data_IF_989423078896
#
_entry.id   IF_989423078896
#
_cell.length_a   1.000
_cell.length_b   1.000
_cell.length_c   1.000
_cell.angle_alpha   90.00
_cell.angle_beta   90.00
_cell.angle_gamma   90.00
#
_symmetry.space_group_name_H-M   'P 1'
#
loop_
_entity.id
_entity.type
_entity.pdbx_description
1 polymer ?
#
# COMPACT_ATOMS: atom_id res chain seq x y z
N UNK A 1 -33.44 23.14 -48.80
CA UNK A 1 -34.00 23.87 -47.06
C UNK A 1 -33.08 23.23 -46.56
N UNK A 2 -31.93 24.03 -46.00
CA UNK A 2 -30.69 24.17 -45.41
C UNK A 2 -31.67 24.34 -44.01
N UNK A 3 -31.32 23.70 -43.08
CA UNK A 3 -31.71 24.06 -41.70
C UNK A 3 -30.31 24.85 -40.96
N UNK A 4 -30.68 26.07 -40.35
CA UNK A 4 -29.48 26.52 -39.73
C UNK A 4 -28.65 26.10 -38.82
N UNK A 5 -27.53 25.91 -38.78
CA UNK A 5 -26.98 25.20 -37.48
C UNK A 5 -27.17 26.33 -36.12
N UNK A 6 -27.54 26.02 -35.24
CA UNK A 6 -27.86 26.79 -34.29
C UNK A 6 -26.85 26.73 -33.34
N UNK A 7 -26.24 27.63 -33.26
CA UNK A 7 -25.04 27.95 -32.20
C UNK A 7 -24.71 27.82 -31.42
N UNK A 8 -26.18 27.33 -30.81
CA UNK A 8 -26.32 27.24 -29.49
C UNK A 8 -25.75 25.47 -28.98
N UNK A 9 -24.38 25.17 -29.54
CA UNK A 9 -23.65 23.94 -29.11
C UNK A 9 -23.42 24.18 -27.59
N UNK A 10 -24.42 23.08 -26.88
CA UNK A 10 -23.82 22.92 -25.95
C UNK A 10 -23.39 23.83 -24.74
N UNK A 11 -23.59 25.28 -24.57
CA UNK A 11 -23.33 25.90 -23.08
C UNK A 11 -23.37 24.84 -22.01
N UNK A 12 -22.10 24.46 -21.69
CA UNK A 12 -22.26 24.14 -20.54
C UNK A 12 -22.56 24.52 -19.46
N UNK A 13 -23.92 24.39 -19.70
CA UNK A 13 -24.58 24.63 -18.16
C UNK A 13 -23.72 24.51 -17.04
N UNK A 14 -23.33 25.66 -16.78
CA UNK A 14 -22.47 25.68 -15.37
C UNK A 14 -22.56 24.72 -14.96
N UNK A 15 -21.89 23.24 -15.01
CA UNK A 15 -21.52 22.02 -14.08
C UNK A 15 -21.16 22.35 -12.87
N UNK A 16 -21.46 22.12 -11.61
CA UNK A 16 -20.81 22.27 -10.66
C UNK A 16 -19.56 21.53 -10.46
N UNK A 17 -18.65 22.14 -10.46
CA UNK A 17 -16.84 21.42 -10.51
C UNK A 17 -17.13 20.45 -9.59
N UNK A 18 -16.63 19.40 -10.00
CA UNK A 18 -16.21 18.24 -9.27
C UNK A 18 -15.61 18.62 -7.68
N UNK A 19 -15.85 17.59 -6.80
CA UNK A 19 -14.94 17.78 -5.62
C UNK A 19 -13.97 16.64 -5.88
N UNK A 20 -13.14 17.11 -4.99
CA UNK A 20 -11.74 16.42 -4.96
C UNK A 20 -12.34 14.40 -4.67
N UNK A 21 -12.93 14.38 -3.19
CA UNK A 21 -13.48 13.16 -3.87
C UNK A 21 -14.20 12.80 -4.51
N UNK A 22 -14.81 13.25 -5.42
CA UNK A 22 -16.04 12.50 -6.75
C UNK A 22 -14.87 12.18 -7.54
N UNK A 23 -13.62 13.22 -7.55
CA UNK A 23 -12.67 13.66 -8.85
C UNK A 23 -11.64 12.05 -9.08
N UNK A 24 -11.50 11.96 -7.71
CA UNK A 24 -10.46 10.81 -6.82
C UNK A 24 -11.39 9.43 -6.85
N UNK A 25 -12.58 9.02 -6.89
CA UNK A 25 -13.54 8.24 -7.40
C UNK A 25 -13.60 7.99 -8.52
N UNK A 26 -13.64 9.04 -9.61
CA UNK A 26 -13.83 8.82 -10.98
C UNK A 26 -12.11 8.38 -11.40
N UNK A 27 -10.87 8.82 -10.41
CA UNK A 27 -10.06 8.30 -11.58
C UNK A 27 -9.76 6.28 -10.95
N UNK A 28 -10.63 6.02 -9.95
CA UNK A 28 -10.57 4.62 -9.29
C UNK A 28 -11.52 4.14 -10.51
N UNK A 29 -12.65 4.36 -10.70
CA UNK A 29 -13.48 3.74 -11.05
C UNK A 29 -13.28 3.37 -12.56
N UNK A 30 -12.09 3.75 -13.28
CA UNK A 30 -11.56 4.03 -14.63
C UNK A 30 -10.21 3.24 -14.60
N UNK A 31 -10.03 2.35 -13.71
CA UNK A 31 -8.72 2.15 -13.75
C UNK A 31 -8.49 0.48 -14.14
N UNK A 32 -8.29 0.20 -15.19
CA UNK A 32 -7.93 -0.70 -15.67
C UNK A 32 -6.75 -2.00 -15.05
N UNK A 33 -7.03 -2.74 -14.29
CA UNK A 33 -5.66 -3.26 -13.19
C UNK A 33 -6.62 -5.05 -13.31
N UNK A 34 -5.59 -5.41 -13.85
CA UNK A 34 -4.82 -7.41 -14.57
C UNK A 34 -3.82 -7.35 -13.99
N UNK A 35 -4.00 -8.59 -12.83
CA UNK A 35 -2.52 -9.34 -12.46
C UNK A 35 -1.84 -9.88 -13.49
N UNK A 36 -2.29 -10.49 -14.39
CA UNK A 36 -1.74 -11.26 -15.33
C UNK A 36 -0.98 -10.31 -16.55
N UNK A 37 -0.95 -9.51 -16.62
CA UNK A 37 -0.17 -8.61 -17.87
C UNK A 37 0.57 -8.36 -17.39
N UNK A 38 1.96 -7.70 -18.57
CA UNK A 38 3.30 -8.03 -18.04
C UNK A 38 3.47 -6.07 -16.87
N UNK A 39 4.49 -6.16 -16.35
CA UNK A 39 4.48 -4.87 -15.39
C UNK A 39 4.84 -3.75 -16.48
N UNK A 40 5.45 -3.75 -17.25
CA UNK A 40 5.91 -2.77 -18.35
C UNK A 40 4.70 -2.08 -19.40
N UNK A 41 3.87 -3.46 -19.19
CA UNK A 41 2.58 -2.36 -19.85
C UNK A 41 1.85 -1.67 -19.02
N UNK A 42 1.93 -1.59 -17.64
CA UNK A 42 1.18 -0.58 -16.47
C UNK A 42 2.21 0.61 -16.35
N UNK A 43 3.31 0.21 -16.66
CA UNK A 43 4.46 1.44 -16.64
C UNK A 43 4.28 2.49 -17.81
N UNK A 44 3.70 2.05 -19.03
CA UNK A 44 3.19 2.51 -20.18
C UNK A 44 2.38 3.22 -20.19
N UNK A 45 1.43 2.78 -19.65
CA UNK A 45 0.09 3.20 -19.23
C UNK A 45 0.28 4.13 -18.37
N UNK A 46 0.57 4.17 -17.13
CA UNK A 46 1.05 5.21 -15.93
C UNK A 46 1.79 6.19 -16.91
N UNK A 47 2.63 5.79 -17.60
CA UNK A 47 3.36 6.81 -18.12
C UNK A 47 2.32 7.89 -18.99
N UNK A 48 1.74 7.62 -19.61
CA UNK A 48 0.64 7.51 -20.61
C UNK A 48 -0.47 8.99 -19.49
N UNK A 49 -0.71 8.20 -18.89
CA UNK A 49 -1.62 9.27 -17.54
C UNK A 49 -1.20 10.37 -16.96
N UNK A 50 0.21 10.39 -16.82
CA UNK A 50 1.26 11.48 -16.38
C UNK A 50 1.49 12.42 -17.81
N UNK A 51 1.70 12.22 -18.73
CA UNK A 51 1.57 12.72 -19.79
C UNK A 51 0.61 13.87 -20.12
N UNK A 52 -0.46 13.15 -20.09
CA UNK A 52 -1.99 13.71 -20.44
C UNK A 52 -2.35 14.76 -19.09
N UNK A 53 -2.58 14.04 -17.98
CA UNK A 53 -2.25 14.97 -17.05
C UNK A 53 -1.37 16.39 -17.23
N UNK A 54 -0.23 16.34 -17.56
CA UNK A 54 0.62 17.37 -17.76
C UNK A 54 -0.32 18.55 -18.71
N UNK A 55 -0.05 17.32 -20.06
CA UNK A 55 -1.50 18.19 -20.80
C UNK A 55 -2.44 19.05 -20.52
N UNK A 56 -3.05 18.04 -19.64
CA UNK A 56 -4.32 19.20 -19.12
C UNK A 56 -4.11 20.26 -18.56
N UNK A 57 -3.32 20.36 -17.66
CA UNK A 57 -2.59 21.18 -16.83
C UNK A 57 -1.93 22.61 -17.89
N UNK A 58 -1.67 22.19 -18.68
CA UNK A 58 -1.53 23.10 -19.56
C UNK A 58 -2.86 23.51 -20.43
N UNK A 59 -3.61 22.77 -20.97
CA UNK A 59 -5.05 23.68 -21.03
C UNK A 59 -5.92 24.49 -19.92
N UNK A 60 -5.58 24.12 -19.02
CA UNK A 60 -6.44 24.63 -17.62
C UNK A 60 -7.46 23.36 -17.37
N UNK A 61 -7.87 22.65 -17.98
CA UNK A 61 -8.99 21.37 -17.14
C UNK A 61 -7.85 20.39 -16.36
N UNK A 62 -8.37 21.47 -15.35
CA UNK A 62 -7.34 21.29 -14.13
C UNK A 62 -7.90 20.29 -13.19
N UNK A 63 -9.80 19.80 -13.43
CA UNK A 63 -10.20 18.21 -13.19
C UNK A 63 -9.80 17.09 -13.97
N UNK A 64 -9.71 17.18 -15.00
CA UNK A 64 -8.86 15.99 -16.25
C UNK A 64 -7.77 15.83 -15.76
N UNK A 65 -6.80 17.09 -15.51
CA UNK A 65 -5.27 16.58 -15.25
C UNK A 65 -5.31 16.41 -13.75
N UNK A 66 -6.29 16.60 -12.61
CA UNK A 66 -6.36 16.08 -11.29
C UNK A 66 -6.53 14.40 -11.54
N UNK A 67 -7.60 13.89 -12.62
CA UNK A 67 -7.76 12.37 -12.50
C UNK A 67 -6.95 11.68 -13.06
N UNK A 68 -6.08 11.81 -14.38
CA UNK A 68 -5.23 11.92 -15.29
C UNK A 68 -3.64 11.44 -13.97
N UNK A 69 -3.62 12.24 -13.32
CA UNK A 69 -2.63 12.21 -12.53
C UNK A 69 -2.76 11.33 -11.12
N UNK A 70 -3.83 11.48 -10.83
CA UNK A 70 -4.48 10.44 -9.56
C UNK A 70 -4.03 9.38 -9.87
N UNK A 71 -4.89 8.76 -11.16
CA UNK A 71 -4.35 7.48 -11.81
C UNK A 71 -3.22 7.05 -11.87
N UNK A 72 -2.43 7.68 -12.16
CA UNK A 72 -0.85 7.67 -12.46
C UNK A 72 0.10 7.64 -11.22
N UNK A 73 -0.61 7.89 -9.79
CA UNK A 73 -0.01 8.05 -8.73
C UNK A 73 -0.30 6.96 -8.30
N UNK A 74 -1.85 6.31 -8.33
CA UNK A 74 -2.64 5.42 -8.37
C UNK A 74 -1.48 3.40 -8.70
N UNK A 75 -1.69 3.80 -9.56
CA UNK A 75 -1.26 2.61 -10.48
C UNK A 75 0.19 2.59 -9.86
N UNK A 76 1.05 3.47 -9.88
CA UNK A 76 2.37 3.63 -9.21
C UNK A 76 2.43 3.28 -7.86
N UNK A 77 2.12 3.93 -7.12
CA UNK A 77 2.37 4.07 -6.08
C UNK A 77 1.62 2.84 -4.72
N UNK A 78 0.35 2.56 -5.51
CA UNK A 78 -0.12 1.40 -4.75
C UNK A 78 -0.18 -0.07 -5.61
N UNK A 79 -0.73 0.21 -6.98
CA UNK A 79 -0.71 -1.40 -7.69
C UNK A 79 0.22 -1.88 -7.91
N UNK A 80 1.44 -1.40 -8.78
CA UNK A 80 3.06 -1.77 -8.86
C UNK A 80 3.49 -2.32 -8.08
N UNK A 81 3.50 -1.97 -6.63
CA UNK A 81 4.27 -2.92 -5.77
C UNK A 81 3.70 -4.42 -5.69
N UNK A 82 2.53 -4.51 -5.55
CA UNK A 82 1.60 -5.43 -5.23
C UNK A 82 1.79 -6.80 -7.03
N UNK A 83 2.48 -6.04 -7.77
CA UNK A 83 3.25 -6.91 -8.78
C UNK A 83 3.84 -8.16 -9.00
N UNK A 84 3.92 -9.22 -9.47
CA UNK A 84 4.18 -10.46 -9.07
C UNK A 84 5.94 -10.28 -9.10
N UNK A 85 5.98 -9.26 -11.00
CA UNK A 85 7.29 -9.70 -11.23
C UNK A 85 8.38 -7.93 -11.11
N UNK A 86 7.71 -7.16 -9.84
CA UNK A 86 8.09 -5.86 -9.45
C UNK A 86 9.41 -5.96 -8.92
N UNK A 87 9.63 -7.26 -8.01
CA UNK A 87 11.14 -7.32 -7.97
C UNK A 87 12.07 -7.99 -8.54
N UNK A 88 11.45 -8.81 -9.14
CA UNK A 88 12.41 -9.55 -10.47
C UNK A 88 12.99 -8.62 -11.49
N UNK A 89 12.18 -7.54 -12.09
CA UNK A 89 12.60 -6.74 -13.17
C UNK A 89 12.68 -5.40 -12.59
N UNK A 90 12.43 -4.73 -12.10
CA UNK A 90 12.58 -3.24 -11.45
C UNK A 90 13.97 -3.40 -10.78
N UNK A 91 15.06 -2.91 -10.90
CA UNK A 91 16.46 -2.66 -9.83
C UNK A 91 16.06 -1.58 -8.86
N UNK A 92 16.61 -2.08 -7.94
CA UNK A 92 16.54 -1.23 -6.49
C UNK A 92 16.77 0.19 -6.62
N UNK A 93 17.47 0.96 -7.39
CA UNK A 93 17.40 2.03 -7.62
C UNK A 93 15.86 2.49 -8.50
N UNK A 94 16.03 1.67 -9.41
CA UNK A 94 14.31 2.19 -10.07
C UNK A 94 12.99 1.89 -9.06
N UNK A 95 13.86 0.92 -7.91
CA UNK A 95 12.18 0.99 -6.91
C UNK A 95 12.33 2.11 -5.85
N UNK A 96 13.31 3.10 -5.74
CA UNK A 96 13.70 4.09 -4.87
C UNK A 96 12.81 4.84 -5.33
N UNK A 97 13.39 5.53 -7.05
CA UNK A 97 12.85 6.08 -7.71
C UNK A 97 11.03 6.55 -8.09
N UNK A 98 10.11 5.45 -8.03
CA UNK A 98 9.00 5.24 -7.89
C UNK A 98 8.85 5.25 -6.46
N UNK A 99 9.09 4.36 -5.61
CA UNK A 99 8.73 4.44 -4.31
C UNK A 99 9.35 5.68 -3.50
N UNK A 100 9.64 7.05 -3.54
CA UNK A 100 10.71 8.03 -2.91
C UNK A 100 9.00 8.74 -1.75
N UNK A 101 8.01 7.77 -1.43
CA UNK A 101 6.75 8.03 -1.16
C UNK A 101 6.99 7.00 0.27
N UNK A 102 7.93 6.52 0.53
CA UNK A 102 7.43 5.38 1.61
C UNK A 102 7.91 6.12 3.17
N UNK A 103 8.29 7.14 3.35
CA UNK A 103 7.86 7.62 4.74
C UNK A 103 6.69 8.17 5.03
N UNK A 104 5.88 7.57 4.30
CA UNK A 104 4.15 7.82 4.69
C UNK A 104 3.25 6.36 4.70
N UNK A 105 4.67 4.76 4.66
CA UNK A 105 4.24 3.69 4.95
C UNK A 105 3.97 3.57 6.36
N UNK A 106 5.00 4.19 7.20
CA UNK A 106 4.53 4.49 8.47
C UNK A 106 3.41 4.33 9.55
N UNK A 107 2.53 5.26 8.71
CA UNK A 107 1.27 5.88 9.43
C UNK A 107 0.16 4.49 9.02
N UNK A 108 0.39 3.77 8.53
CA UNK A 108 -0.44 2.52 8.40
C UNK A 108 -1.83 2.88 7.64
N UNK A 109 -1.78 4.22 7.17
CA UNK A 109 -2.49 4.96 5.89
C UNK A 109 -2.56 4.65 4.97
N UNK A 110 -3.00 4.06 4.14
CA UNK A 110 -2.61 3.72 2.70
C UNK A 110 -2.86 5.20 1.73
N UNK A 111 -2.53 4.90 0.30
CA UNK A 111 -1.98 6.16 -0.24
C UNK A 111 -3.38 7.45 -0.19
N UNK A 112 -4.16 6.91 0.24
CA UNK A 112 -5.72 7.46 0.40
C UNK A 112 -5.89 8.46 1.84
N UNK A 113 -4.99 8.27 3.13
CA UNK A 113 -5.26 8.33 4.11
C UNK A 113 -4.11 9.81 3.92
N UNK A 114 -2.48 9.10 2.92
CA UNK A 114 -1.84 10.37 2.70
C UNK A 114 -2.35 11.49 2.51
N UNK A 115 -3.08 11.41 1.26
CA UNK A 115 -3.84 12.61 0.53
C UNK A 115 -4.64 12.78 1.30
N UNK A 116 -5.59 12.11 2.25
CA UNK A 116 -6.79 13.02 3.18
C UNK A 116 -5.75 13.68 4.69
N UNK A 117 -4.60 13.42 4.49
CA UNK A 117 -3.68 13.63 5.81
C UNK A 117 -3.51 14.82 5.43
N UNK A 118 -2.52 15.48 4.63
CA UNK A 118 -2.04 16.53 3.98
C UNK A 118 -2.79 18.00 3.90
N UNK A 119 -4.43 17.49 4.32
CA UNK A 119 -5.33 18.28 4.00
C UNK A 119 -5.74 18.68 5.55
N UNK A 120 -5.54 17.49 6.13
CA UNK A 120 -5.72 17.86 7.96
C UNK A 120 -4.54 18.68 8.22
N UNK A 121 -3.14 18.12 8.25
CA UNK A 121 -2.07 19.00 8.26
C UNK A 121 -1.79 20.39 7.95
N UNK A 122 -2.73 20.73 6.82
CA UNK A 122 -2.69 22.73 6.52
C UNK A 122 -3.50 23.20 6.87
N UNK A 123 -5.02 22.42 7.04
CA UNK A 123 -6.00 23.07 7.97
C UNK A 123 -5.56 23.70 8.97
N UNK A 124 -4.88 22.43 9.84
CA UNK A 124 -4.37 23.18 11.10
C UNK A 124 -2.70 24.25 11.39
N UNK A 125 -2.78 24.35 10.15
CA UNK A 125 -1.91 25.56 9.43
C UNK A 125 -2.36 27.11 9.63
N UNK A 126 -3.67 26.81 9.23
CA UNK A 126 -4.53 28.37 8.30
C UNK A 126 -5.52 28.71 9.51
N UNK A 127 -5.70 27.43 10.09
CA UNK A 127 -6.93 27.90 11.02
C UNK A 127 -6.96 27.73 12.59
N UNK A 128 -6.68 28.77 13.28
CA UNK A 128 -6.71 28.80 14.48
C UNK A 128 -5.63 28.21 15.67
N UNK A 129 -4.76 29.44 15.65
CA UNK A 129 -3.75 29.68 16.76
C UNK A 129 -4.61 29.68 18.30
N UNK A 130 -4.95 28.73 18.50
CA UNK A 130 -5.25 28.23 20.02
C UNK A 130 -3.97 28.08 19.97
N UNK A 131 -3.18 29.32 20.64
CA UNK A 131 -2.14 28.89 21.46
C UNK A 131 -2.08 27.48 22.00
N UNK A 132 -1.32 26.27 22.35
CA UNK A 132 -0.73 25.26 22.83
C UNK A 132 0.52 26.08 23.34
N UNK A 133 0.01 26.42 24.69
CA UNK A 133 1.02 26.16 25.51
C UNK A 133 2.33 25.41 25.54
N UNK A 134 3.46 25.39 25.18
CA UNK A 134 4.42 24.60 25.34
C UNK A 134 5.11 24.61 26.71
N UNK A 135 4.52 25.10 27.73
CA UNK A 135 5.28 25.61 29.07
C UNK A 135 5.33 23.95 29.82
N UNK A 136 5.51 23.08 29.47
CA UNK A 136 6.45 22.09 30.44
C UNK A 136 6.65 20.76 30.02
N UNK A 137 7.58 21.13 28.91
CA UNK A 137 8.42 19.79 29.22
C UNK A 137 9.93 19.59 29.38
N UNK A 138 10.75 19.30 30.72
CA UNK A 138 11.87 19.36 30.92
C UNK A 138 12.65 18.37 29.84
N UNK A 139 14.34 19.12 29.96
CA UNK A 139 15.00 18.47 29.54
C UNK A 139 15.40 16.64 29.89
N UNK A 140 15.23 16.09 28.64
CA UNK A 140 16.10 14.85 28.57
C UNK A 140 16.83 14.43 27.63
N UNK A 141 17.89 14.48 27.12
CA UNK A 141 18.49 14.19 25.78
C UNK A 141 19.23 14.92 25.57
N UNK A 142 20.93 15.50 26.12
CA UNK A 142 21.52 15.89 25.70
C UNK A 142 22.61 14.62 24.43
N UNK A 143 22.54 15.74 23.15
CA UNK A 143 23.13 15.08 21.92
C UNK A 143 24.38 16.26 21.01
N UNK A 144 25.43 15.87 21.19
CA UNK A 144 26.06 17.08 20.57
C UNK A 144 25.95 17.48 19.53
N UNK A 145 26.14 19.03 19.42
CA UNK A 145 26.26 19.28 17.79
C UNK A 145 27.47 19.02 17.31
N UNK A 146 27.13 18.60 15.94
CA UNK A 146 28.50 18.00 14.96
C UNK A 146 28.00 18.46 13.92
N UNK A 147 28.36 19.34 13.16
CA UNK A 147 29.19 19.30 11.43
C UNK A 147 27.97 19.30 10.34
N UNK A 148 27.35 20.44 10.00
CA UNK A 148 26.84 20.26 8.60
C UNK A 148 27.71 20.03 7.80
N UNK A 149 26.81 19.28 6.68
CA UNK A 149 27.53 18.68 5.47
C UNK A 149 26.33 19.00 4.60
N UNK A 150 27.66 19.77 3.42
CA UNK A 150 27.38 20.24 2.14
C UNK A 150 26.31 19.31 1.27
N UNK A 151 25.27 20.17 0.96
CA UNK A 151 24.66 19.18 0.10
C UNK A 151 24.46 19.77 -1.01
N UNK A 152 25.00 18.94 -1.91
CA UNK A 152 25.23 19.10 -3.36
C UNK A 152 24.40 18.96 -4.22
N UNK A 153 23.26 19.70 -5.14
CA UNK A 153 22.48 19.09 -5.76
C UNK A 153 22.91 18.44 -7.07
N UNK A 154 22.62 17.62 -7.35
CA UNK A 154 22.61 16.73 -8.51
C UNK A 154 22.00 17.06 -9.84
N UNK A 155 22.43 18.29 -10.73
CA UNK A 155 21.18 18.89 -11.43
C UNK A 155 21.86 18.00 -12.84
N UNK A 156 21.03 17.14 -12.91
CA UNK A 156 21.50 16.41 -14.39
C UNK A 156 20.25 16.85 -15.45
N UNK A 157 20.64 17.47 -16.13
CA UNK A 157 20.14 18.01 -17.28
C UNK A 157 20.09 17.08 -18.53
N UNK A 158 18.72 16.57 -18.83
CA UNK A 158 19.21 15.47 -20.21
C UNK A 158 18.26 16.57 -21.50
N UNK A 159 19.08 16.57 -22.63
CA UNK A 159 18.54 17.32 -23.65
C UNK A 159 17.25 16.30 -24.14
N UNK A 160 16.57 16.64 -24.81
CA UNK A 160 14.92 16.11 -25.66
C UNK A 160 15.64 15.71 -26.86
N UNK A 161 15.74 14.78 -27.60
CA UNK A 161 15.16 14.23 -28.52
C UNK A 161 13.91 13.42 -29.29
N UNK A 162 13.26 14.69 -30.30
CA UNK A 162 12.08 13.61 -30.54
C UNK A 162 12.36 12.97 -31.90
N UNK A 163 11.38 12.02 -32.28
CA UNK A 163 10.71 11.65 -33.64
C UNK A 163 11.18 10.71 -34.08
N UNK A 164 11.06 9.61 -33.75
CA UNK A 164 11.27 7.88 -34.61
C UNK A 164 11.08 6.89 -33.91
N UNK A 165 9.70 6.57 -35.03
CA UNK A 165 8.90 5.64 -34.75
C UNK A 165 9.11 4.02 -35.08
N UNK A 166 10.07 3.19 -34.17
CA UNK A 166 10.17 2.16 -34.23
C UNK A 166 10.93 1.32 -32.59
N UNK A 167 9.99 1.10 -32.41
CA UNK A 167 9.99 0.43 -30.61
C UNK A 167 10.32 -1.03 -31.05
N UNK A 168 11.68 -1.95 -30.88
CA UNK A 168 12.03 -2.96 -30.58
C UNK A 168 13.01 -2.99 -30.17
N UNK A 169 13.96 -1.77 -29.38
CA UNK A 169 14.87 -1.59 -29.16
C UNK A 169 14.99 -1.57 -27.09
N UNK A 170 15.33 -2.54 -26.39
CA UNK A 170 15.45 -2.61 -24.93
C UNK A 170 15.68 -1.33 -24.99
N UNK A 171 16.63 -0.54 -25.24
CA UNK A 171 17.09 1.16 -25.16
C UNK A 171 15.73 1.54 -24.63
N UNK A 172 14.64 1.82 -25.28
CA UNK A 172 13.78 2.61 -25.29
C UNK A 172 13.48 2.41 -23.78
N UNK A 173 12.84 1.03 -22.96
CA UNK A 173 12.39 1.01 -21.65
C UNK A 173 13.61 1.72 -20.85
N UNK A 174 14.55 1.98 -20.69
CA UNK A 174 15.32 2.73 -19.87
C UNK A 174 14.93 4.14 -19.52
N UNK A 175 14.61 4.72 -21.19
CA UNK A 175 14.12 6.30 -21.00
C UNK A 175 12.43 6.65 -20.65
N UNK A 176 11.72 5.50 -20.44
CA UNK A 176 10.81 5.73 -19.85
C UNK A 176 10.73 5.40 -18.24
N UNK A 177 11.91 4.45 -17.78
CA UNK A 177 12.03 4.39 -16.39
C UNK A 177 12.54 5.79 -15.38
N UNK A 178 13.39 6.45 -16.40
CA UNK A 178 14.39 7.48 -15.60
C UNK A 178 12.58 8.77 -15.97
N UNK A 179 12.80 9.22 -16.50
CA UNK A 179 11.59 10.21 -16.57
C UNK A 179 10.42 10.04 -15.65
N UNK A 180 10.22 8.38 -15.44
CA UNK A 180 9.21 8.25 -13.82
C UNK A 180 9.49 8.78 -12.44
N UNK A 181 9.75 10.00 -12.27
CA UNK A 181 9.78 10.88 -10.93
C UNK A 181 8.61 10.56 -10.16
N UNK A 182 8.35 9.75 -9.35
CA UNK A 182 7.22 9.70 -8.65
C UNK A 182 6.64 11.12 -7.93
N UNK A 183 8.18 11.58 -7.16
CA UNK A 183 7.73 13.16 -6.69
C UNK A 183 7.47 14.56 -7.57
N UNK A 184 7.47 13.86 -8.64
CA UNK A 184 7.16 14.84 -9.79
C UNK A 184 5.68 15.28 -9.89
N UNK A 185 5.30 13.99 -9.53
CA UNK A 185 3.53 13.96 -10.23
C UNK A 185 3.06 14.19 -8.91
N UNK A 186 3.53 13.85 -7.46
CA UNK A 186 2.35 14.31 -6.56
C UNK A 186 2.93 15.75 -6.33
N UNK A 187 3.96 16.64 -6.40
CA UNK A 187 4.32 18.13 -6.42
C UNK A 187 2.98 18.48 -7.00
N UNK A 188 2.87 17.95 -8.43
CA UNK A 188 1.88 18.65 -9.63
C UNK A 188 0.60 18.37 -8.81
N UNK A 189 0.13 17.29 -8.59
CA UNK A 189 -1.10 16.85 -7.67
C UNK A 189 -0.95 17.67 -6.72
N UNK A 190 0.00 18.22 -6.02
CA UNK A 190 0.13 18.84 -4.71
C UNK A 190 -0.69 20.73 -4.95
N UNK A 191 -0.48 20.87 -6.46
CA UNK A 191 -0.30 22.20 -6.74
C UNK A 191 -1.78 22.12 -7.19
N UNK A 192 -2.29 21.30 -7.59
CA UNK A 192 -3.67 21.46 -8.13
C UNK A 192 -4.50 21.26 -7.06
N UNK A 193 -4.42 20.51 -6.32
CA UNK A 193 -5.34 20.75 -5.13
C UNK A 193 -5.96 21.86 -4.35
N UNK A 194 -5.17 23.02 -4.41
CA UNK A 194 -5.91 23.89 -3.63
C UNK A 194 -6.73 24.92 -4.43
N UNK A 195 -6.01 24.68 -6.05
CA UNK A 195 -6.85 25.56 -6.86
C UNK A 195 -8.26 25.08 -7.36
N UNK A 196 -8.01 23.67 -7.16
CA UNK A 196 -9.52 22.62 -7.36
C UNK A 196 -10.67 23.25 -6.45
N UNK A 197 -10.07 22.87 -4.51
CA UNK A 197 -10.75 23.74 -3.31
C UNK A 197 -11.71 24.58 -3.82
N UNK A 198 -10.33 25.62 -4.06
CA UNK A 198 -10.74 26.95 -4.28
C UNK A 198 -11.83 27.35 -5.19
N UNK A 199 -12.21 26.46 -6.46
CA UNK A 199 -13.04 26.56 -7.28
C UNK A 199 -14.36 26.18 -6.69
N UNK A 200 -13.96 24.95 -6.53
CA UNK A 200 -15.31 24.37 -5.41
C UNK A 200 -16.04 24.75 -4.76
N UNK A 201 -15.22 25.47 -3.53
CA UNK A 201 -15.86 26.64 -2.04
C UNK A 201 -16.42 28.03 -3.16
N UNK A 202 -15.87 28.37 -4.11
CA UNK A 202 -16.37 29.49 -4.90
C UNK A 202 -17.76 29.18 -5.52
N UNK A 203 -17.69 27.82 -6.23
CA UNK A 203 -18.92 27.66 -6.47
C UNK A 203 -20.31 27.28 -5.44
N UNK A 204 -19.90 26.52 -4.36
CA UNK A 204 -20.84 27.03 -3.04
C UNK A 204 -21.46 28.15 -2.40
N UNK A 205 -20.68 28.84 -2.29
CA UNK A 205 -20.79 30.41 -2.20
C UNK A 205 -21.83 31.29 -2.79
N UNK A 206 -21.28 30.96 -4.27
CA UNK A 206 -22.91 31.88 -5.47
C UNK A 206 -23.89 30.90 -5.41
N UNK A 207 -23.44 29.42 -5.06
CA UNK A 207 -24.64 28.11 -5.26
C UNK A 207 -24.77 27.76 -4.04
N UNK A 208 -25.97 28.64 -3.04
CA UNK A 208 -26.05 28.33 -1.34
C UNK A 208 -27.40 26.91 -1.79
N UNK A 209 -28.28 27.14 -2.50
CA UNK A 209 -29.08 26.07 -2.49
C UNK A 209 -28.58 24.80 -3.33
N UNK A 210 -27.91 24.78 -3.86
CA UNK A 210 -27.37 24.29 -4.87
C UNK A 210 -26.74 22.11 -4.40
N UNK A 211 -26.68 22.21 -3.49
CA UNK A 211 -25.84 20.75 -2.92
C UNK A 211 -27.15 19.75 -2.95
N UNK A 212 -28.56 20.19 -2.89
CA UNK A 212 -29.06 19.21 -3.31
C UNK A 212 -29.91 18.98 -4.10
N UNK A 213 -30.06 19.86 -4.87
CA UNK A 213 -30.79 20.04 -5.95
C UNK A 213 -29.96 19.69 -7.87
N UNK A 214 -28.94 18.78 -7.40
CA UNK A 214 -28.53 18.38 -8.79
C UNK A 214 -28.60 17.03 -8.78
N UNK A 215 -29.09 16.36 -7.62
CA UNK A 215 -29.68 15.08 -7.39
C UNK A 215 -31.01 14.55 -8.94
N UNK A 216 -30.62 14.65 -9.69
CA UNK A 216 -31.96 14.19 -10.59
C UNK A 216 -33.29 14.74 -11.30
N UNK A 217 -32.74 15.57 -12.38
CA UNK A 217 -33.54 16.33 -13.20
C UNK A 217 -34.81 15.20 -14.16
N UNK A 218 -34.41 14.23 -13.96
CA UNK A 218 -35.60 13.22 -13.70
C UNK A 218 -36.43 12.18 -13.17
N UNK A 219 -36.40 12.74 -12.13
CA UNK A 219 -37.31 12.88 -10.83
C UNK A 219 -38.72 12.99 -11.54
N UNK A 220 -39.36 13.72 -11.89
CA UNK A 220 -40.58 14.61 -12.69
C UNK A 220 -41.77 13.41 -13.53
N UNK A 221 -40.68 12.32 -13.79
CA UNK A 221 -42.24 11.42 -14.00
C UNK A 221 -42.45 10.99 -12.81
N UNK A 222 -44.13 11.00 -13.10
CA UNK A 222 -45.28 10.86 -11.99
C UNK A 222 -45.02 9.22 -11.83
N UNK A 223 -44.06 8.48 -11.64
CA UNK A 223 -44.10 7.06 -11.26
C UNK A 223 -45.20 6.39 -10.53
N UNK A 224 -46.50 5.96 -10.64
CA UNK A 224 -47.16 5.49 -9.58
C UNK A 224 -46.46 5.18 -8.66
N UNK A 225 -46.76 5.57 -7.49
CA UNK A 225 -45.97 5.17 -5.61
C UNK A 225 -46.52 3.39 -6.03
N UNK A 226 -45.22 2.98 -5.77
CA UNK A 226 -45.60 1.18 -5.30
C UNK A 226 -45.97 1.38 -4.06
N UNK A 227 -46.81 1.39 -3.91
CA UNK A 227 -47.98 0.67 -2.36
C UNK A 227 -47.13 0.24 -0.93
N UNK A 228 -46.63 1.67 -0.84
CA UNK A 228 -45.82 1.53 0.74
C UNK A 228 -45.53 0.36 1.65
N UNK A 229 -46.38 -0.59 1.54
CA UNK A 229 -46.46 -1.59 1.94
C UNK A 229 -45.69 -2.56 1.35
N UNK A 230 -45.81 -2.77 0.28
CA UNK A 230 -44.75 -3.56 -0.82
C UNK A 230 -43.63 -3.88 -0.75
N UNK A 231 -43.27 -2.26 -0.75
CA UNK A 231 -41.76 -1.55 -0.71
C UNK A 231 -41.29 -2.12 0.87
N UNK A 232 -41.97 -1.72 1.98
CA UNK A 232 -41.36 -2.40 3.23
C UNK A 232 -40.97 -3.89 3.11
N UNK A 233 -42.40 -4.42 2.84
CA UNK A 233 -41.80 -6.16 2.23
C UNK A 233 -40.54 -6.57 1.68
N UNK A 234 -40.54 -5.61 0.59
CA UNK A 234 -38.95 -5.86 -0.01
C UNK A 234 -38.18 -5.83 0.41
N UNK A 235 -38.01 -4.59 1.23
CA UNK A 235 -36.82 -4.11 1.53
C UNK A 235 -36.70 -5.27 3.08
N UNK A 236 -37.56 -5.44 3.78
CA UNK A 236 -37.53 -6.78 5.45
C UNK A 236 -37.12 -8.10 4.70
N UNK A 237 -37.58 -8.72 3.52
CA UNK A 237 -36.74 -9.75 2.89
C UNK A 237 -35.72 -9.53 1.96
N UNK A 238 -35.21 -8.32 1.83
CA UNK A 238 -33.64 -8.00 1.50
C UNK A 238 -32.79 -7.85 2.51
N UNK A 239 -32.84 -7.31 3.70
CA UNK A 239 -32.10 -7.88 4.58
C UNK A 239 -32.24 -8.82 5.49
N UNK A 240 -32.92 -9.57 5.35
CA UNK A 240 -32.84 -11.01 6.05
C UNK A 240 -32.31 -12.11 5.12
N UNK A 241 -32.09 -11.85 4.01
CA UNK A 241 -31.62 -12.43 2.94
C UNK A 241 -29.57 -11.70 3.01
N UNK A 242 -30.10 -10.83 3.20
CA UNK A 242 -28.55 -9.97 3.34
C UNK A 242 -28.06 -10.51 4.69
N UNK A 243 -28.54 -11.00 5.46
CA UNK A 243 -28.01 -11.51 6.81
C UNK A 243 -27.66 -12.88 6.81
N UNK A 244 -28.31 -13.38 6.22
CA UNK A 244 -28.16 -15.00 5.43
C UNK A 244 -27.12 -15.29 4.81
N UNK A 245 -26.60 -14.16 3.49
CA UNK A 245 -25.41 -13.90 3.40
C UNK A 245 -24.45 -14.07 4.05
N UNK A 246 -24.44 -13.28 5.33
CA UNK A 246 -23.28 -12.57 6.27
C UNK A 246 -22.87 -13.76 7.17
N UNK A 247 -24.28 -14.43 7.82
CA UNK A 247 -23.96 -15.64 8.60
C UNK A 247 -23.02 -16.86 7.62
N UNK A 248 -23.61 -17.27 6.29
CA UNK A 248 -22.80 -18.14 5.33
C UNK A 248 -21.03 -17.70 5.21
N UNK A 249 -21.00 -16.28 4.99
CA UNK A 249 -19.56 -15.94 4.92
C UNK A 249 -18.64 -16.67 6.29
N UNK A 250 -19.27 -15.48 7.11
CA UNK A 250 -18.77 -16.07 8.77
C UNK A 250 -18.34 -17.56 8.83
N UNK A 251 -19.58 -18.52 8.16
CA UNK A 251 -19.49 -19.96 8.61
C UNK A 251 -18.58 -20.25 7.54
N UNK A 252 -18.41 -20.16 7.10
CA UNK A 252 -17.39 -20.32 5.78
C UNK A 252 -16.05 -20.08 5.99
N UNK A 253 -16.14 -18.73 6.92
CA UNK A 253 -14.71 -18.11 7.42
C UNK A 253 -13.76 -19.00 8.41
N UNK A 254 -15.26 -19.42 9.14
CA UNK A 254 -14.67 -20.34 10.69
C UNK A 254 -14.27 -21.75 10.00
N UNK A 255 -15.18 -22.34 9.32
CA UNK A 255 -14.89 -23.70 8.90
C UNK A 255 -13.17 -23.82 7.85
N UNK A 256 -12.68 -22.09 7.19
CA UNK A 256 -11.29 -22.30 6.90
C UNK A 256 -10.73 -22.09 8.11
N UNK A 257 -10.92 -21.37 8.74
CA UNK A 257 -9.75 -21.30 10.00
C UNK A 257 -9.34 -22.67 10.05
N UNK A 258 -10.80 -23.31 10.61
CA UNK A 258 -10.31 -24.93 11.60
C UNK A 258 -9.53 -25.88 10.25
N UNK A 259 -9.63 -25.44 9.00
CA UNK A 259 -9.06 -26.52 7.75
C UNK A 259 -7.71 -25.88 7.79
N UNK A 260 -7.39 -24.59 8.42
CA UNK A 260 -5.82 -24.48 8.20
C UNK A 260 -4.90 -24.67 9.48
N UNK A 261 -5.80 -24.87 10.57
CA UNK A 261 -5.45 -25.56 11.93
C UNK A 261 -4.64 -26.73 11.60
N UNK A 262 -5.87 -27.75 11.21
CA UNK A 262 -5.75 -28.79 10.78
C UNK A 262 -4.77 -29.45 9.68
N UNK A 263 -4.43 -28.23 8.92
CA UNK A 263 -2.91 -28.91 7.70
C UNK A 263 -1.49 -28.31 8.57
N UNK A 264 -1.71 -27.55 9.27
CA UNK A 264 -0.54 -26.79 10.35
C UNK A 264 -0.51 -27.97 11.10
N UNK A 265 -1.39 -28.82 12.13
CA UNK A 265 -1.29 -30.21 12.67
C UNK A 265 -1.02 -30.99 11.69
N UNK A 266 -0.73 -31.59 10.89
CA UNK A 266 -0.39 -32.53 9.81
C UNK A 266 1.00 -32.28 9.24
N UNK A 267 0.97 -30.85 8.84
CA UNK A 267 2.40 -30.75 8.11
C UNK A 267 3.55 -30.61 9.42
N UNK A 268 2.94 -30.28 10.96
CA UNK A 268 4.11 -30.20 12.24
C UNK A 268 4.50 -32.28 12.30
N UNK A 269 3.15 -32.75 11.94
CA UNK A 269 3.12 -34.61 12.61
C UNK A 269 3.79 -35.31 11.22
N UNK A 270 3.88 -34.47 10.00
CA UNK A 270 5.24 -34.87 9.08
C UNK A 270 6.36 -34.34 9.17
N UNK A 271 6.56 -33.04 9.38
CA UNK A 271 7.94 -33.13 9.79
C UNK A 271 8.26 -33.62 10.70
N UNK A 272 7.78 -34.10 11.85
CA UNK A 272 8.66 -34.32 13.26
C UNK A 272 8.33 -36.21 12.66
N UNK A 273 7.30 -36.67 11.68
CA UNK A 273 8.07 -37.96 11.30
C UNK A 273 9.53 -37.83 9.96
N UNK A 274 9.33 -36.85 9.28
CA UNK A 274 10.92 -36.81 8.72
C UNK A 274 12.37 -36.49 9.16
N UNK A 275 11.81 -36.04 10.24
CA UNK A 275 12.92 -35.56 11.48
C UNK A 275 13.36 -36.98 11.94
N UNK A 276 12.01 -37.83 12.51
CA UNK A 276 12.60 -39.11 13.05
C UNK A 276 13.24 -40.27 12.23
N UNK A 277 12.62 -40.16 10.85
CA UNK A 277 13.28 -41.12 10.18
C UNK A 277 14.94 -40.80 9.83
N UNK A 278 14.77 -39.01 9.05
CA UNK A 278 16.00 -38.91 9.25
C UNK A 278 17.69 -39.07 10.38
N UNK A 279 17.08 -38.66 11.08
CA UNK A 279 17.55 -39.37 12.38
C UNK A 279 18.12 -40.95 12.64
N UNK A 280 17.14 -41.49 12.49
CA UNK A 280 17.25 -42.99 11.81
C UNK A 280 17.97 -43.35 11.10
N UNK A 281 17.93 -42.96 9.51
CA UNK A 281 18.72 -43.07 8.48
C UNK A 281 20.39 -42.69 8.94
N UNK A 282 20.60 -41.33 9.92
CA UNK A 282 21.97 -40.82 10.20
C UNK A 282 22.48 -42.22 11.45
N UNK A 283 21.77 -42.55 12.45
CA UNK A 283 22.03 -43.87 13.06
C UNK A 283 22.60 -44.88 12.68
N UNK A 284 22.12 -45.20 11.64
CA UNK A 284 21.92 -46.54 10.97
C UNK A 284 23.41 -46.33 10.36
N UNK A 285 23.81 -45.37 9.78
CA UNK A 285 24.87 -45.04 8.63
C UNK A 285 26.04 -44.13 10.01
N UNK A 286 25.67 -44.16 11.19
CA UNK A 286 26.73 -43.83 11.90
C UNK A 286 27.81 -45.38 11.88
N UNK A 287 28.95 -45.04 11.17
CA UNK A 287 29.99 -46.16 11.10
C UNK A 287 30.21 -46.71 12.52
N UNK A 288 30.69 -47.82 12.86
CA UNK A 288 30.20 -48.86 13.88
C UNK A 288 31.77 -48.94 14.59
N UNK A 289 32.16 -47.48 14.37
CA UNK A 289 33.98 -47.75 15.02
C UNK A 289 33.85 -47.08 16.47
N UNK A 290 32.70 -47.39 17.47
CA UNK A 290 32.80 -47.07 18.56
C UNK A 290 32.36 -48.14 19.55
N UNK A 291 32.49 -49.23 19.33
CA UNK A 291 32.54 -50.17 19.80
C UNK A 291 33.51 -50.99 20.44
N UNK A 292 35.07 -50.01 20.29
CA UNK A 292 36.10 -50.29 21.14
C UNK A 292 36.55 -49.25 22.04
N UNK A 293 35.67 -47.77 21.91
CA UNK A 293 36.25 -46.63 22.77
C UNK A 293 35.28 -46.45 23.77
N UNK A 294 34.10 -46.59 24.20
CA UNK A 294 33.46 -46.52 25.60
C UNK A 294 33.87 -46.96 27.06
N UNK A 295 35.09 -48.42 26.31
CA UNK A 295 35.38 -48.78 27.73
C UNK A 295 36.34 -47.79 28.39
N UNK A 296 36.98 -47.04 27.68
CA UNK A 296 37.97 -46.19 28.41
C UNK A 296 37.53 -45.12 29.32
N UNK A 297 36.26 -45.06 28.74
CA UNK A 297 35.31 -43.37 29.25
C UNK A 297 34.52 -43.68 30.95
N UNK A 298 34.15 -45.00 31.05
CA UNK A 298 33.67 -45.89 31.81
C UNK A 298 35.26 -46.17 33.01
N UNK A 299 35.64 -46.58 32.63
CA UNK A 299 37.08 -46.88 33.19
C UNK A 299 37.08 -45.36 34.34
N UNK A 300 37.27 -44.33 33.31
CA UNK A 300 37.94 -42.98 34.00
C UNK A 300 37.07 -42.42 34.73
N UNK A 301 35.56 -42.49 34.56
CA UNK A 301 34.60 -42.33 35.57
C UNK A 301 34.46 -43.22 36.47
N UNK A 302 35.43 -44.64 36.82
CA UNK A 302 35.29 -44.96 37.88
C UNK A 302 36.44 -44.87 38.82
N UNK A 303 37.67 -44.58 38.07
CA UNK A 303 38.89 -43.87 38.29
C UNK A 303 38.69 -42.29 39.29
N UNK A 304 38.01 -41.73 38.97
CA UNK A 304 37.09 -40.17 39.66
C UNK A 304 36.64 -40.55 40.96
N UNK A 305 35.64 -41.68 41.03
CA UNK A 305 34.88 -41.43 41.60
C UNK A 305 35.90 -42.03 42.77
N UNK A 306 36.94 -43.56 42.88
CA UNK A 306 37.61 -43.89 43.84
C UNK A 306 38.67 -42.54 44.17
N UNK A 307 39.14 -41.88 43.62
CA UNK A 307 40.24 -40.62 44.06
C UNK A 307 38.61 -39.61 45.25
N UNK A 308 37.43 -39.57 44.61
CA UNK A 308 36.64 -39.53 45.70
C UNK A 308 36.45 -39.66 46.79
N UNK A 309 36.49 -41.00 46.77
CA UNK A 309 36.07 -42.11 47.90
C UNK A 309 37.56 -41.89 48.55
N UNK A 310 38.21 -42.28 47.85
CA UNK A 310 39.99 -42.15 48.80
C UNK A 310 40.20 -40.87 49.78
N UNK A 311 39.50 -39.43 48.77
CA UNK A 311 39.85 -38.21 49.48
C UNK A 311 39.03 -38.19 50.69
N UNK A 312 37.70 -38.86 50.81
CA UNK A 312 36.56 -38.54 51.50
C UNK A 312 37.31 -39.60 53.06
N UNK A 313 37.73 -40.33 52.71
CA UNK A 313 38.09 -41.64 53.58
C UNK A 313 39.77 -40.70 54.21
N UNK A 314 40.07 -40.30 53.99
CA UNK A 314 41.72 -39.51 54.22
C UNK A 314 40.94 -38.29 55.14
N UNK A 315 39.91 -37.27 54.66
CA UNK A 315 39.29 -36.34 55.62
C UNK A 315 38.56 -37.02 56.68
N UNK A 316 38.03 -38.04 56.84
CA UNK A 316 37.60 -38.64 57.61
C UNK A 316 38.53 -38.84 59.46
N UNK A 317 39.63 -39.77 58.63
CA UNK A 317 40.69 -40.24 59.71
C UNK A 317 41.49 -38.76 60.07
N UNK A 318 41.70 -37.66 59.37
CA UNK A 318 42.02 -36.10 60.04
C UNK A 318 41.61 -36.06 60.54
N UNK A 319 39.79 -36.32 61.62
CA UNK A 319 39.06 -35.75 62.17
C UNK A 319 39.30 -36.78 63.68
N UNK A 320 39.65 -37.83 63.73
CA UNK A 320 39.63 -38.87 64.59
C UNK A 320 41.01 -38.13 65.58
N UNK A 321 41.89 -37.76 64.90
CA UNK A 321 42.93 -37.29 65.71
C UNK A 321 42.98 -35.77 66.36
#
# INVERSE_FOLDING_TARGET
MSQPLDPRRYSSKSKRPASIPELTEQALNNLQWDENEDIKHYLRVAGNYRRDGKEFVRTGELENAFVQLTRAAILVLEKLPLHRDYYTLLSPAQRQNLGLVRVYQLSGLGAFGCIMLLEDYRSHLTGSARQISYDAMPEILGLPHGKSRNFVPCSVTWFGMDGGTGLTSTHDLYGLFNSFNGQDMLDTLGDLKPTLVDRFDKWIQAHPDGIDNERTPDANLPHPMPNDAQTQASAAQYHEEEQRREQRRLAAEEAARWRRQREEQEELTERTRKDAVAAARQAANAPQRSATRDGESDRERERVFERERLRLRALALSMEE
#
